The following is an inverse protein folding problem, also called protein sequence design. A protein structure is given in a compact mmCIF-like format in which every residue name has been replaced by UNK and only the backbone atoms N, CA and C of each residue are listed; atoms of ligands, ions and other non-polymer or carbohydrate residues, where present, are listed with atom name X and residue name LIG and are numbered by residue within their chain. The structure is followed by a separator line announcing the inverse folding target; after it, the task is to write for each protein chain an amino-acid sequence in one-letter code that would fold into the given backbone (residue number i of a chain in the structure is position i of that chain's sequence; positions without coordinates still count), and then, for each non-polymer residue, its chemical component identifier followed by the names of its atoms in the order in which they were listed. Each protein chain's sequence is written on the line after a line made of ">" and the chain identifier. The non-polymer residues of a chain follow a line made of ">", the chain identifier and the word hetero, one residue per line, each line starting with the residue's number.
data_IF_292345992667
#
_entry.id   IF_292345992667
#
_cell.length_a   1.000
_cell.length_b   1.000
_cell.length_c   1.000
_cell.angle_alpha   90.00
_cell.angle_beta   90.00
_cell.angle_gamma   90.00
#
_symmetry.space_group_name_H-M   'P 1'
#
loop_
_entity.id
_entity.type
_entity.pdbx_description
1 polymer ?
#
# COMPACT_ATOMS: atom_id res chain seq x y z
N UNK A 1 15.64 29.58 -7.20
CA UNK A 1 17.23 29.08 -6.82
C UNK A 1 17.92 29.55 -5.38
N UNK A 2 17.67 30.65 -4.74
CA UNK A 2 18.13 31.24 -3.81
C UNK A 2 17.41 30.30 -2.44
N UNK A 3 15.92 30.54 -2.90
CA UNK A 3 15.03 29.97 -1.40
C UNK A 3 15.52 28.22 -1.19
N UNK A 4 15.65 27.52 -2.40
CA UNK A 4 16.37 26.28 -1.80
C UNK A 4 17.28 26.26 -1.19
N UNK A 5 18.56 26.60 -2.04
CA UNK A 5 19.71 26.91 -0.90
C UNK A 5 19.78 27.13 0.07
N UNK A 6 18.97 28.19 0.66
CA UNK A 6 18.49 28.96 2.26
C UNK A 6 17.70 27.69 2.92
N UNK A 7 16.77 26.52 2.53
CA UNK A 7 15.98 25.67 3.11
C UNK A 7 17.15 24.58 3.48
N UNK A 8 18.00 24.01 2.10
CA UNK A 8 18.92 23.72 2.98
C UNK A 8 19.64 23.71 3.80
N UNK A 9 20.29 25.31 3.83
CA UNK A 9 20.80 25.85 4.72
C UNK A 9 20.85 25.84 6.15
N UNK A 10 19.12 25.59 6.12
CA UNK A 10 18.22 25.71 7.31
C UNK A 10 18.35 24.33 7.87
N UNK A 11 17.72 23.06 7.20
CA UNK A 11 17.81 21.91 7.57
C UNK A 11 19.12 21.61 8.07
N UNK A 12 20.58 21.94 7.69
CA UNK A 12 21.81 21.21 8.00
C UNK A 12 21.79 22.34 9.76
N UNK A 13 21.53 23.69 10.01
CA UNK A 13 21.75 24.47 10.65
C UNK A 13 20.57 23.45 12.05
N UNK A 14 19.53 22.93 11.56
CA UNK A 14 18.80 22.96 12.37
C UNK A 14 18.98 21.04 12.64
N UNK A 15 19.96 20.26 11.75
CA UNK A 15 20.37 18.58 12.23
C UNK A 15 21.83 19.32 12.77
N UNK A 16 22.36 19.98 12.86
CA UNK A 16 23.84 20.56 13.59
C UNK A 16 23.29 20.95 15.30
N UNK A 17 22.21 21.73 15.67
CA UNK A 17 21.68 21.97 16.59
C UNK A 17 20.91 20.84 17.14
N UNK A 18 20.24 20.09 16.10
CA UNK A 18 19.36 18.63 17.02
C UNK A 18 20.77 17.53 17.59
N UNK A 19 22.02 17.62 16.50
CA UNK A 19 22.85 16.37 17.23
C UNK A 19 23.70 17.07 18.25
N UNK A 20 24.05 18.27 18.63
CA UNK A 20 24.23 19.35 19.97
C UNK A 20 23.50 18.69 20.87
N UNK A 21 22.12 19.40 20.98
CA UNK A 21 21.27 19.26 21.70
C UNK A 21 21.24 17.57 22.46
N UNK A 22 20.82 17.04 21.40
CA UNK A 22 21.53 15.44 21.36
C UNK A 22 22.43 14.78 22.72
N UNK A 23 23.55 15.43 22.24
CA UNK A 23 24.96 15.44 22.84
C UNK A 23 24.86 15.75 24.05
N UNK A 24 24.02 16.62 24.32
CA UNK A 24 24.11 16.96 25.65
C UNK A 24 22.96 16.33 26.42
N UNK A 25 22.20 16.13 25.77
CA UNK A 25 20.70 15.10 26.57
C UNK A 25 21.28 13.92 26.66
N UNK A 26 22.02 13.18 26.04
CA UNK A 26 22.86 11.95 26.68
C UNK A 26 23.92 12.30 27.19
N UNK A 27 24.42 13.16 26.95
CA UNK A 27 24.98 13.53 28.36
C UNK A 27 24.64 13.92 29.99
N UNK A 28 23.38 14.15 30.46
CA UNK A 28 22.70 14.46 31.38
C UNK A 28 22.21 13.29 31.52
N UNK A 29 21.65 12.12 30.98
CA UNK A 29 20.78 11.40 31.16
C UNK A 29 21.82 10.89 31.69
N UNK A 30 23.32 10.37 31.02
CA UNK A 30 24.37 9.13 31.77
C UNK A 30 24.66 9.86 33.03
N UNK A 31 24.70 10.92 33.39
CA UNK A 31 25.00 11.74 34.43
C UNK A 31 24.18 11.53 35.40
N UNK A 32 23.15 11.25 35.26
CA UNK A 32 22.03 10.95 35.95
C UNK A 32 21.86 9.51 36.80
N UNK A 33 22.59 8.60 36.43
CA UNK A 33 22.77 7.26 36.70
C UNK A 33 21.18 5.95 36.30
N UNK A 34 21.43 4.87 36.51
CA UNK A 34 21.16 3.63 36.20
C UNK A 34 19.29 3.88 37.25
N UNK A 35 19.19 4.81 37.80
CA UNK A 35 18.60 4.89 38.90
C UNK A 35 17.40 6.04 38.86
N UNK A 36 17.62 6.81 38.21
CA UNK A 36 16.59 7.60 37.38
C UNK A 36 15.42 6.55 35.84
N UNK A 37 14.58 6.02 36.63
CA UNK A 37 13.18 5.89 35.71
C UNK A 37 13.18 7.01 34.64
N UNK A 38 13.73 7.48 33.78
CA UNK A 38 13.87 8.57 32.72
C UNK A 38 14.02 7.59 31.28
N UNK A 39 12.94 7.95 30.64
CA UNK A 39 13.09 7.32 29.32
C UNK A 39 14.47 8.54 28.69
N UNK A 40 15.15 7.54 27.87
CA UNK A 40 16.25 7.95 27.07
C UNK A 40 15.68 9.83 26.24
N UNK A 41 16.29 10.36 26.18
CA UNK A 41 15.43 11.60 25.58
C UNK A 41 15.14 11.57 23.80
N UNK A 42 14.00 11.15 23.66
CA UNK A 42 13.89 11.10 21.51
C UNK A 42 13.49 12.21 21.39
N UNK A 43 13.44 13.21 21.79
CA UNK A 43 12.96 14.57 20.97
C UNK A 43 14.30 15.68 20.38
N UNK A 44 15.22 15.22 20.74
CA UNK A 44 16.22 15.80 20.02
C UNK A 44 17.15 14.96 18.88
N UNK A 45 16.40 13.42 18.64
CA UNK A 45 17.00 12.54 18.14
C UNK A 45 16.07 13.30 17.15
N UNK A 46 14.95 13.14 17.18
CA UNK A 46 13.69 13.16 15.93
C UNK A 46 14.26 14.70 15.49
N UNK A 47 14.22 15.97 16.11
CA UNK A 47 14.75 17.43 15.47
C UNK A 47 16.06 17.02 14.49
N UNK A 48 17.39 16.31 15.09
CA UNK A 48 18.06 16.11 14.50
C UNK A 48 17.83 15.29 12.89
N UNK A 49 17.17 14.27 12.92
CA UNK A 49 16.94 13.07 11.73
C UNK A 49 15.86 14.36 10.41
N UNK A 50 14.87 15.24 11.07
CA UNK A 50 14.17 16.08 10.45
C UNK A 50 14.59 17.03 9.73
N UNK A 51 15.76 17.49 10.27
CA UNK A 51 16.79 18.47 9.66
C UNK A 51 17.94 17.75 8.72
N UNK A 52 18.27 16.47 8.94
CA UNK A 52 18.97 16.15 7.97
C UNK A 52 18.05 15.87 6.84
N UNK A 53 17.09 15.19 7.18
CA UNK A 53 16.21 14.93 6.11
C UNK A 53 15.49 16.39 5.39
N UNK A 54 15.17 17.25 5.60
CA UNK A 54 15.23 18.42 5.42
C UNK A 54 16.20 18.93 4.20
N UNK A 55 17.59 18.93 4.55
CA UNK A 55 18.73 18.83 3.73
C UNK A 55 19.36 18.01 3.20
N UNK A 56 18.43 16.83 2.81
CA UNK A 56 19.07 15.96 1.85
C UNK A 56 18.16 16.47 0.84
N UNK A 57 16.86 16.52 1.30
CA UNK A 57 16.32 16.46 0.35
C UNK A 57 15.83 17.80 -0.74
N UNK A 58 16.42 18.80 -0.58
CA UNK A 58 16.51 20.41 -0.50
C UNK A 58 18.01 20.13 -1.85
N UNK A 59 19.08 19.18 -1.31
CA UNK A 59 19.97 19.19 -1.70
C UNK A 59 19.75 18.60 -3.22
N UNK A 60 18.80 17.38 -2.80
CA UNK A 60 18.29 16.17 -3.75
C UNK A 60 17.73 17.24 -4.65
N UNK A 61 16.69 18.38 -4.83
CA UNK A 61 15.97 18.81 -5.40
C UNK A 61 16.92 19.68 -5.87
N UNK A 62 18.20 20.22 -5.68
CA UNK A 62 18.68 20.96 -6.57
C UNK A 62 19.44 20.41 -7.68
N UNK A 63 19.84 18.76 -7.39
CA UNK A 63 20.92 18.20 -8.06
C UNK A 63 19.76 17.74 -9.48
N UNK A 64 18.49 17.30 -9.17
CA UNK A 64 17.96 16.58 -10.12
C UNK A 64 17.09 17.65 -10.84
N UNK A 65 17.14 19.35 -10.53
CA UNK A 65 16.53 20.34 -11.02
C UNK A 65 14.91 20.18 -10.80
N UNK A 66 14.43 19.34 -10.39
CA UNK A 66 13.10 19.55 -9.95
C UNK A 66 12.10 20.82 -9.81
N UNK A 67 11.85 20.81 -10.75
CA UNK A 67 11.20 22.52 -10.99
C UNK A 67 9.87 22.37 -9.66
N UNK A 68 9.50 23.34 -9.57
CA UNK A 68 8.17 23.50 -8.73
C UNK A 68 6.94 23.54 -9.35
N UNK A 69 5.83 22.89 -9.41
CA UNK A 69 4.50 22.49 -10.27
C UNK A 69 3.78 24.13 -10.06
N UNK A 70 4.25 24.63 -11.52
CA UNK A 70 3.25 26.24 -11.78
C UNK A 70 1.55 26.43 -12.04
N UNK A 71 0.90 24.72 -12.05
CA UNK A 71 0.12 24.42 -12.45
C UNK A 71 -0.48 23.50 -11.62
N UNK A 72 -1.90 23.36 -10.84
CA UNK A 72 -2.45 22.51 -10.68
C UNK A 72 -3.31 21.80 -11.59
N UNK A 73 -2.53 20.53 -11.93
CA UNK A 73 -3.36 19.84 -13.52
C UNK A 73 -3.31 18.16 -12.26
N UNK A 74 -4.41 17.86 -12.20
CA UNK A 74 -4.55 16.29 -11.84
C UNK A 74 -4.41 15.27 -13.21
N UNK A 75 -3.36 14.54 -14.03
CA UNK A 75 -3.44 13.69 -14.42
C UNK A 75 -3.71 12.50 -14.20
N UNK A 76 -5.12 12.23 -14.39
CA UNK A 76 -6.18 11.25 -14.45
C UNK A 76 -5.83 10.02 -14.93
N UNK A 77 -5.41 10.20 -15.87
CA UNK A 77 -4.74 9.38 -17.61
C UNK A 77 -4.08 8.49 -17.25
N UNK A 78 -4.18 7.34 -17.31
CA UNK A 78 -2.98 6.51 -17.64
C UNK A 78 -1.48 7.22 -18.41
N UNK A 79 -0.39 7.08 -18.55
CA UNK A 79 0.04 7.57 -19.64
C UNK A 79 0.34 6.52 -20.36
N UNK A 80 0.19 6.69 -21.82
CA UNK A 80 0.47 5.26 -23.00
C UNK A 80 2.32 5.89 -23.90
N UNK A 81 1.91 3.96 -23.91
CA UNK A 81 2.76 4.06 -25.23
C UNK A 81 2.67 3.88 -26.54
N UNK A 82 3.12 4.19 -27.25
CA UNK A 82 2.77 3.81 -28.32
C UNK A 82 3.58 2.80 -29.04
N UNK A 83 3.60 1.30 -29.34
CA UNK A 83 4.00 0.34 -30.08
C UNK A 83 4.10 -0.11 -31.51
N UNK A 84 4.06 1.50 -32.35
CA UNK A 84 3.43 1.13 -33.97
C UNK A 84 2.47 0.23 -34.25
N UNK A 85 1.63 0.86 -33.51
CA UNK A 85 0.18 0.08 -33.47
C UNK A 85 -0.65 -0.59 -32.94
N UNK A 86 0.02 -0.54 -31.74
CA UNK A 86 -0.37 -0.56 -29.98
C UNK A 86 -0.24 0.37 -29.23
N UNK A 87 -1.24 0.81 -28.48
CA UNK A 87 -1.33 1.82 -27.22
C UNK A 87 -1.73 0.92 -25.93
N UNK A 88 -0.12 0.79 -25.75
CA UNK A 88 -0.31 0.01 -23.80
C UNK A 88 -0.28 1.07 -23.01
N UNK A 89 -1.19 1.20 -21.86
CA UNK A 89 -1.06 1.52 -20.93
C UNK A 89 0.40 1.18 -20.24
N UNK A 90 1.02 2.75 -19.53
CA UNK A 90 1.93 2.20 -18.81
C UNK A 90 1.82 1.45 -17.08
N UNK A 91 0.19 1.77 -16.98
CA UNK A 91 -0.48 0.66 -15.60
C UNK A 91 -0.21 -1.01 -16.38
N UNK A 92 -0.24 -1.56 -16.98
CA UNK A 92 -0.17 -2.18 -17.90
C UNK A 92 0.79 -3.12 -17.46
N UNK A 93 2.42 -1.90 -17.90
CA UNK A 93 3.86 -2.54 -17.70
C UNK A 93 4.20 -2.73 -16.07
N UNK A 94 3.55 -1.53 -15.56
CA UNK A 94 3.92 -1.75 -13.94
C UNK A 94 3.20 -2.85 -13.22
N UNK A 95 2.07 -3.48 -13.80
CA UNK A 95 1.33 -4.42 -13.57
C UNK A 95 2.13 -6.06 -13.76
N UNK A 96 2.78 -6.02 -15.04
CA UNK A 96 3.90 -6.87 -15.20
C UNK A 96 4.88 -7.01 -14.38
N UNK A 97 5.97 -5.48 -14.12
CA UNK A 97 6.30 -5.59 -12.81
C UNK A 97 6.17 -6.39 -11.93
N UNK A 98 5.14 -5.57 -11.33
CA UNK A 98 4.69 -6.30 -9.82
C UNK A 98 4.80 -8.11 -9.79
N UNK A 99 4.03 -8.56 -10.78
CA UNK A 99 3.98 -9.74 -10.92
C UNK A 99 5.00 -10.86 -10.90
N UNK A 100 5.68 -9.71 -11.92
CA UNK A 100 7.45 -10.64 -11.99
C UNK A 100 7.80 -10.91 -10.56
N UNK A 101 7.98 -9.19 -10.09
CA UNK A 101 8.38 -9.07 -8.99
C UNK A 101 8.07 -10.22 -7.78
N UNK A 102 6.65 -10.31 -7.71
CA UNK A 102 5.88 -11.12 -7.02
C UNK A 102 6.18 -13.04 -7.02
N UNK A 103 6.56 -13.20 -8.58
CA UNK A 103 7.05 -14.69 -9.03
C UNK A 103 8.76 -14.77 -8.26
N UNK A 104 9.53 -13.98 -8.80
CA UNK A 104 10.27 -14.01 -8.11
C UNK A 104 10.98 -14.44 -6.63
N UNK A 105 10.16 -13.12 -6.21
CA UNK A 105 9.87 -13.55 -4.67
C UNK A 105 9.54 -14.78 -3.67
N UNK A 106 8.04 -15.53 -4.54
CA UNK A 106 7.86 -16.65 -4.18
C UNK A 106 8.73 -17.57 -4.50
N UNK A 107 9.58 -17.54 -5.62
CA UNK A 107 10.62 -18.53 -6.08
C UNK A 107 11.43 -18.57 -4.91
N UNK A 108 12.16 -17.68 -4.80
CA UNK A 108 13.33 -17.24 -3.65
C UNK A 108 12.77 -17.66 -2.38
N UNK A 109 11.79 -17.35 -1.86
CA UNK A 109 11.49 -18.11 -1.07
C UNK A 109 10.76 -19.88 -0.94
N UNK A 110 10.32 -19.85 -1.95
CA UNK A 110 10.54 -21.53 -2.33
C UNK A 110 11.73 -22.34 -1.98
N UNK A 111 12.79 -21.92 -2.44
CA UNK A 111 14.33 -22.28 -2.52
C UNK A 111 15.03 -22.01 -1.31
N UNK A 112 14.78 -21.61 -0.81
CA UNK A 112 15.42 -20.67 0.61
C UNK A 112 14.56 -20.47 1.60
N UNK A 113 13.53 -20.70 2.00
CA UNK A 113 12.42 -21.10 2.94
C UNK A 113 11.63 -22.06 3.12
N UNK A 114 11.12 -22.80 2.14
CA UNK A 114 10.35 -23.37 2.08
C UNK A 114 10.56 -24.90 2.15
N UNK A 115 12.07 -24.90 1.23
CA UNK A 115 12.47 -26.21 1.13
C UNK A 115 13.74 -26.74 2.46
N UNK A 116 13.95 -25.70 3.06
CA UNK A 116 14.38 -25.64 4.57
C UNK A 116 13.74 -25.54 5.98
N UNK A 117 12.31 -25.98 5.61
CA UNK A 117 11.31 -25.96 6.50
C UNK A 117 11.34 -26.83 7.17
N UNK A 118 11.71 -26.66 9.16
CA UNK A 118 11.47 -27.56 9.95
C UNK A 118 9.99 -27.25 10.82
N UNK A 119 10.07 -28.35 11.47
CA UNK A 119 8.68 -28.71 13.09
C UNK A 119 9.00 -27.37 13.58
N UNK A 120 10.21 -26.69 14.18
CA UNK A 120 9.97 -25.58 14.81
C UNK A 120 10.66 -24.52 14.03
N UNK A 121 9.44 -23.43 13.50
CA UNK A 121 9.74 -22.50 12.56
C UNK A 121 10.33 -21.54 13.58
N UNK A 122 11.52 -21.02 12.90
CA UNK A 122 12.64 -19.77 13.07
C UNK A 122 12.72 -19.07 12.21
N UNK A 123 12.95 -17.43 12.64
CA UNK A 123 13.27 -16.53 11.87
C UNK A 123 11.95 -16.15 10.46
N UNK A 124 12.62 -16.05 9.47
CA UNK A 124 12.16 -15.95 8.22
C UNK A 124 10.62 -16.82 7.65
N UNK A 125 10.94 -18.45 8.51
CA UNK A 125 9.96 -18.95 8.45
C UNK A 125 8.67 -18.96 9.17
N UNK A 126 8.84 -18.85 10.82
CA UNK A 126 8.30 -18.36 11.35
C UNK A 126 7.22 -16.99 11.10
N UNK A 127 7.58 -16.21 10.29
CA UNK A 127 6.90 -14.90 9.89
C UNK A 127 5.89 -15.42 8.67
N UNK A 128 6.39 -15.85 7.72
CA UNK A 128 5.61 -16.34 6.54
C UNK A 128 4.27 -17.64 7.31
N UNK A 129 4.84 -18.23 7.89
CA UNK A 129 3.77 -19.20 8.82
C UNK A 129 2.71 -18.36 9.45
N UNK A 130 3.33 -17.60 10.18
CA UNK A 130 2.15 -16.40 10.82
C UNK A 130 1.60 -15.76 10.01
N UNK A 131 1.95 -15.20 8.84
CA UNK A 131 0.99 -14.55 8.38
C UNK A 131 0.23 -15.68 6.95
N UNK A 132 0.28 -16.50 6.56
CA UNK A 132 -0.79 -17.58 6.13
C UNK A 132 -1.00 -18.19 6.91
N UNK A 133 -1.07 -18.89 8.18
CA UNK A 133 -1.84 -19.04 9.15
C UNK A 133 -3.17 -18.20 9.67
N UNK A 134 -2.39 -17.23 10.13
CA UNK A 134 -3.85 -16.04 10.33
C UNK A 134 -4.59 -16.16 9.30
N UNK A 135 -4.56 -15.52 7.95
CA UNK A 135 -5.07 -15.51 6.92
C UNK A 135 -6.39 -16.78 6.89
N UNK A 136 -5.35 -17.90 6.93
CA UNK A 136 -6.11 -18.88 6.85
C UNK A 136 -7.56 -18.82 8.10
N UNK A 137 -6.82 -18.81 9.36
CA UNK A 137 -7.66 -18.62 10.29
C UNK A 137 -8.85 -17.70 10.36
N UNK A 138 -8.58 -16.63 9.42
CA UNK A 138 -9.61 -15.49 9.78
C UNK A 138 -10.29 -15.84 8.81
N UNK A 139 -9.84 -16.22 7.22
CA UNK A 139 -10.85 -17.25 6.05
C UNK A 139 -12.11 -18.15 6.49
N UNK A 140 -11.44 -19.17 7.43
CA UNK A 140 -12.75 -20.15 8.23
C UNK A 140 -13.08 -19.65 8.97
N UNK A 141 -12.86 -18.46 9.73
CA UNK A 141 -13.72 -18.09 11.12
C UNK A 141 -15.01 -17.41 10.05
N UNK A 142 -14.29 -16.96 9.26
CA UNK A 142 -15.60 -15.84 8.35
C UNK A 142 -16.64 -16.68 6.99
N UNK A 143 -15.96 -17.83 6.64
CA UNK A 143 -16.72 -18.22 5.67
C UNK A 143 -16.90 -19.82 5.63
N UNK A 144 -15.96 -20.69 6.64
CA UNK A 144 -16.17 -21.98 6.80
C UNK A 144 -14.98 -22.79 6.14
N UNK A 145 -15.43 -23.77 5.82
CA UNK A 145 -14.08 -24.33 5.13
C UNK A 145 -14.89 -24.83 3.88
N UNK A 146 -14.21 -23.97 3.26
CA UNK A 146 -14.30 -23.73 1.74
C UNK A 146 -13.13 -24.35 1.05
N UNK A 147 -11.84 -24.59 1.35
CA UNK A 147 -11.10 -25.14 0.59
C UNK A 147 -9.45 -24.33 0.75
N UNK A 148 -8.63 -25.18 0.58
CA UNK A 148 -7.11 -23.92 0.67
C UNK A 148 -7.10 -22.76 -0.62
N UNK A 149 -7.64 -23.52 -1.52
CA UNK A 149 -7.50 -22.15 -2.64
C UNK A 149 -8.42 -20.87 -2.14
N UNK A 150 -9.41 -20.41 -1.66
CA UNK A 150 -9.83 -19.12 -0.94
C UNK A 150 -8.49 -18.50 -0.47
N UNK A 151 -7.90 -19.25 0.68
CA UNK A 151 -7.09 -18.03 1.30
C UNK A 151 -6.20 -17.77 0.68
N UNK A 152 -5.88 -19.25 -0.18
CA UNK A 152 -4.26 -18.34 -1.13
C UNK A 152 -4.75 -17.03 -2.59
N UNK A 153 -5.75 -17.63 -3.10
CA UNK A 153 -6.83 -16.11 -4.05
C UNK A 153 -6.45 -14.85 -3.19
N UNK A 154 -6.88 -14.75 -1.51
CA UNK A 154 -7.03 -13.43 -1.24
C UNK A 154 -5.58 -13.04 -0.48
N UNK A 155 -4.64 -14.04 -0.23
CA UNK A 155 -2.98 -13.73 0.34
C UNK A 155 -2.49 -12.69 -1.12
N UNK A 156 -2.93 -13.93 -2.29
CA UNK A 156 -2.23 -12.99 -3.79
C UNK A 156 -2.44 -11.52 -3.99
N UNK A 157 -3.98 -11.63 -3.91
CA UNK A 157 -4.27 -10.31 -4.12
C UNK A 157 -4.05 -9.54 -3.29
N UNK A 158 -3.63 -9.32 -1.50
CA UNK A 158 -3.04 -8.47 -0.67
C UNK A 158 -1.65 -8.32 -1.40
N UNK A 159 -1.15 -9.66 -1.48
CA UNK A 159 0.20 -8.70 -1.67
C UNK A 159 0.76 -8.45 -2.99
N UNK A 160 -0.30 -8.56 -4.08
CA UNK A 160 -0.39 -7.41 -5.31
C UNK A 160 -0.67 -6.48 -4.77
N UNK A 161 -1.95 -6.21 -3.86
CA UNK A 161 -1.77 -4.57 -3.88
C UNK A 161 -0.74 -3.89 -2.81
N UNK A 162 -0.29 -4.53 -1.88
CA UNK A 162 0.95 -3.77 -1.04
C UNK A 162 2.11 -3.95 -2.22
N UNK A 163 2.18 -4.84 -2.64
CA UNK A 163 3.10 -4.55 -3.89
C UNK A 163 3.06 -2.79 -5.25
N UNK A 164 1.21 -3.05 -5.51
CA UNK A 164 1.39 -1.42 -5.75
C UNK A 164 1.62 -0.47 -4.73
N UNK A 165 1.37 -0.60 -3.63
CA UNK A 165 1.94 0.73 -2.83
C UNK A 165 3.32 0.87 -2.92
N UNK A 166 3.84 -0.16 -2.94
CA UNK A 166 5.68 -0.22 -2.61
C UNK A 166 6.28 0.47 -4.24
N UNK A 167 5.61 0.42 -5.27
CA UNK A 167 5.95 1.08 -6.26
C UNK A 167 5.76 2.49 -6.03
N UNK A 168 4.47 2.81 -5.72
CA UNK A 168 3.87 4.44 -5.52
C UNK A 168 4.99 5.07 -4.83
N UNK A 169 5.81 4.42 -3.71
CA UNK A 169 6.67 4.94 -2.39
C UNK A 169 7.99 5.21 -3.58
N UNK A 170 8.13 4.97 -4.46
CA UNK A 170 9.25 5.29 -5.38
C UNK A 170 8.94 6.27 -6.26
N UNK A 171 7.81 6.90 -6.34
CA UNK A 171 7.32 8.27 -7.00
C UNK A 171 6.56 7.45 -8.24
N UNK A 172 6.39 6.00 -8.35
CA UNK A 172 5.41 5.37 -9.66
C UNK A 172 4.27 5.25 -9.41
N UNK A 173 3.88 5.27 -10.24
CA UNK A 173 2.17 5.29 -10.01
C UNK A 173 1.54 4.07 -10.36
N UNK A 174 1.35 4.09 -9.27
CA UNK A 174 0.50 2.72 -8.51
C UNK A 174 -0.53 1.89 -9.77
N UNK A 175 -0.32 1.03 -9.84
CA UNK A 175 -1.56 0.21 -10.87
C UNK A 175 -2.92 0.68 -10.50
N UNK A 176 -3.32 0.52 -9.17
CA UNK A 176 -4.31 0.28 -8.49
C UNK A 176 -4.49 1.69 -9.00
N UNK A 177 -4.20 2.65 -9.25
CA UNK A 177 -5.17 3.80 -9.52
C UNK A 177 -5.39 4.05 -10.99
N UNK A 178 -5.53 2.59 -11.95
CA UNK A 178 -6.06 2.79 -12.60
C UNK A 178 -7.38 2.39 -12.45
N UNK A 179 -8.50 3.34 -12.89
CA UNK A 179 -10.09 2.53 -13.16
C UNK A 179 -9.85 1.10 -13.83
N UNK A 180 -9.52 0.79 -15.03
CA UNK A 180 -9.48 -0.49 -15.65
C UNK A 180 -9.09 -1.52 -14.82
N UNK A 181 -7.84 -1.70 -14.30
CA UNK A 181 -6.82 -2.83 -13.60
C UNK A 181 -8.33 -2.60 -12.25
N UNK A 182 -8.89 -1.89 -11.43
CA UNK A 182 -9.24 -1.69 -9.96
C UNK A 182 -10.43 -2.72 -10.56
N UNK A 183 -11.50 -2.29 -11.77
CA UNK A 183 -12.81 -3.16 -11.92
C UNK A 183 -11.94 -4.79 -12.74
N UNK A 184 -10.82 -4.51 -13.05
CA UNK A 184 -10.31 -6.39 -13.38
C UNK A 184 -10.35 -6.50 -12.25
N UNK A 185 -10.03 -6.57 -11.16
CA UNK A 185 -9.90 -6.95 -9.51
C UNK A 185 -11.33 -7.65 -9.35
N UNK A 186 -12.01 -6.48 -9.23
CA UNK A 186 -13.07 -6.58 -8.85
C UNK A 186 -14.01 -8.05 -9.87
N UNK A 187 -13.89 -7.44 -10.62
CA UNK A 187 -14.81 -8.08 -11.37
C UNK A 187 -14.03 -9.98 -11.30
N UNK A 188 -12.56 -9.98 -11.03
CA UNK A 188 -12.08 -11.08 -10.76
C UNK A 188 -12.79 -12.38 -9.17
N UNK A 189 -12.56 -11.07 -8.29
CA UNK A 189 -13.37 -11.07 -7.21
C UNK A 189 -14.91 -11.72 -7.22
N UNK A 190 -15.84 -10.93 -7.83
CA UNK A 190 -16.74 -11.71 -8.36
C UNK A 190 -17.48 -12.72 -9.10
N UNK A 191 -16.02 -12.63 -9.96
CA UNK A 191 -16.32 -14.86 -10.36
C UNK A 191 -16.02 -15.53 -9.90
N UNK A 192 -15.10 -15.17 -8.60
CA UNK A 192 -15.17 -15.96 -7.43
C UNK A 192 -16.05 -16.04 -6.20
N UNK A 193 -16.81 -15.33 -5.77
CA UNK A 193 -17.97 -15.27 -5.37
C UNK A 193 -19.00 -16.03 -5.51
N UNK A 194 -19.24 -15.97 -6.97
CA UNK A 194 -20.37 -16.56 -8.03
C UNK A 194 -19.68 -18.01 -7.77
N UNK A 195 -18.45 -18.64 -8.10
CA UNK A 195 -18.42 -19.70 -8.15
C UNK A 195 -18.42 -20.69 -6.60
N UNK A 196 -18.15 -19.93 -5.67
CA UNK A 196 -18.30 -20.72 -4.52
C UNK A 196 -19.65 -20.76 -4.29
N UNK A 197 -20.72 -19.51 -4.21
CA UNK A 197 -21.99 -19.83 -4.21
C UNK A 197 -22.65 -21.18 -5.04
N UNK A 198 -22.17 -20.79 -6.28
CA UNK A 198 -22.48 -22.23 -6.85
C UNK A 198 -22.10 -23.51 -6.64
N UNK A 199 -20.45 -23.21 -6.20
CA UNK A 199 -20.31 -24.61 -5.85
C UNK A 199 -21.15 -25.50 -4.18
N UNK A 200 -21.12 -23.94 -3.50
CA UNK A 200 -21.92 -24.83 -1.89
C UNK A 200 -23.52 -25.41 -1.95
N UNK A 201 -24.28 -24.32 -2.81
CA UNK A 201 -25.72 -24.14 -3.20
C UNK A 201 -26.29 -24.34 -4.37
N UNK A 202 -26.10 -25.03 -5.43
CA UNK A 202 -25.56 -25.26 -6.48
C UNK A 202 -26.13 -24.61 -7.95
N UNK A 203 -26.43 -24.97 -8.79
CA UNK A 203 -27.76 -23.93 -9.75
C UNK A 203 -29.03 -24.04 -9.25
N UNK A 204 -29.72 -24.94 -8.75
CA UNK A 204 -31.21 -24.80 -8.14
C UNK A 204 -31.13 -23.45 -7.10
N UNK A 205 -30.09 -23.79 -5.97
CA UNK A 205 -30.12 -22.43 -4.86
C UNK A 205 -29.52 -21.16 -5.58
N UNK A 206 -29.11 -21.15 -6.50
CA UNK A 206 -28.52 -19.78 -6.90
C UNK A 206 -29.62 -19.17 -7.88
N UNK A 207 -30.20 -19.82 -8.84
CA UNK A 207 -31.74 -19.36 -9.02
C UNK A 207 -33.01 -19.12 -8.75
N UNK A 208 -32.78 -19.66 -7.43
CA UNK A 208 -34.06 -19.58 -6.50
C UNK A 208 -33.76 -17.61 -6.02
N UNK A 209 -32.04 -17.38 -5.67
CA UNK A 209 -31.82 -16.47 -5.04
C UNK A 209 -32.36 -15.26 -6.04
N UNK A 210 -32.64 -15.52 -7.23
CA UNK A 210 -32.73 -14.67 -8.37
C UNK A 210 -33.75 -14.24 -8.92
N UNK A 211 -34.63 -14.95 -8.40
CA UNK A 211 -36.17 -14.62 -8.25
C UNK A 211 -36.86 -13.62 -7.30
N UNK A 212 -35.66 -12.98 -6.63
CA UNK A 212 -36.12 -11.76 -5.91
C UNK A 212 -34.96 -10.55 -6.69
N UNK A 213 -35.38 -9.99 -7.41
CA UNK A 213 -34.92 -9.08 -8.49
C UNK A 213 -33.92 -7.64 -7.80
N UNK A 214 -34.21 -7.96 -6.39
CA UNK A 214 -33.20 -6.89 -5.48
C UNK A 214 -32.19 -7.46 -5.27
N UNK A 215 -31.72 -8.97 -5.03
CA UNK A 215 -30.67 -9.89 -5.08
C UNK A 215 -29.87 -9.61 -6.15
N UNK A 216 -30.36 -9.43 -7.48
CA UNK A 216 -29.61 -9.17 -8.87
C UNK A 216 -28.89 -8.12 -8.96
N UNK A 217 -29.92 -6.76 -8.63
CA UNK A 217 -29.20 -5.31 -8.26
C UNK A 217 -27.97 -5.19 -7.43
N UNK A 218 -28.48 -6.06 -6.20
CA UNK A 218 -26.91 -6.13 -5.18
C UNK A 218 -25.67 -6.69 -5.74
N UNK A 219 -26.00 -8.14 -6.37
CA UNK A 219 -25.03 -8.82 -6.99
C UNK A 219 -24.04 -8.42 -7.75
N UNK A 220 -24.72 -7.30 -8.72
CA UNK A 220 -24.39 -6.28 -9.64
C UNK A 220 -23.35 -5.15 -9.22
N UNK A 221 -23.74 -4.93 -7.84
CA UNK A 221 -23.64 -3.38 -7.40
C UNK A 221 -22.29 -3.91 -6.63
N UNK A 222 -21.62 -5.30 -6.48
CA UNK A 222 -20.55 -5.62 -5.74
C UNK A 222 -19.29 -5.16 -6.39
N UNK A 223 -18.99 -5.79 -7.76
CA UNK A 223 -17.96 -5.72 -8.37
C UNK A 223 -17.77 -4.08 -8.69
N UNK A 224 -18.95 -2.79 -8.69
CA UNK A 224 -18.68 -1.72 -9.24
C UNK A 224 -18.59 -1.17 -7.73
N UNK A 225 -19.17 -1.32 -6.16
CA UNK A 225 -18.43 -0.87 -5.11
C UNK A 225 -17.14 -1.29 -4.87
N UNK A 226 -16.96 -2.25 -5.05
CA UNK A 226 -15.17 -2.92 -4.49
C UNK A 226 -14.33 -2.17 -5.93
N UNK A 227 -15.06 -1.94 -6.97
CA UNK A 227 -13.87 -1.32 -8.05
C UNK A 227 -13.91 0.44 -7.59
N UNK A 228 -14.98 1.18 -7.56
CA UNK A 228 -14.93 2.55 -7.13
C UNK A 228 -14.30 2.91 -6.06
N UNK A 229 -14.49 1.76 -4.63
CA UNK A 229 -13.70 2.09 -3.87
C UNK A 229 -12.27 2.07 -3.26
N UNK A 230 -11.73 1.21 -4.33
CA UNK A 230 -10.53 0.81 -4.56
C UNK A 230 -9.83 2.20 -5.39
N UNK A 231 -10.29 2.86 -6.74
CA UNK A 231 -10.37 3.74 -7.41
C UNK A 231 -10.38 4.87 -6.71
N UNK A 232 -11.13 5.39 -5.85
CA UNK A 232 -11.51 6.01 -5.33
C UNK A 232 -10.43 6.85 -4.14
N UNK A 233 -10.57 5.85 -3.21
CA UNK A 233 -9.46 5.60 -2.71
C UNK A 233 -7.66 6.65 -3.16
N UNK A 234 -7.29 5.49 -4.08
CA UNK A 234 -5.89 5.88 -4.88
C UNK A 234 -6.27 7.43 -5.34
N UNK A 235 -7.22 7.63 -6.40
CA UNK A 235 -7.77 8.89 -6.78
C UNK A 235 -7.66 10.13 -5.71
N UNK A 236 -8.19 9.81 -4.56
CA UNK A 236 -8.04 10.69 -3.55
C UNK A 236 -6.81 10.99 -3.03
N UNK A 237 -6.07 9.85 -2.55
CA UNK A 237 -4.58 10.26 -2.43
C UNK A 237 -3.93 10.92 -2.94
N UNK A 238 -3.79 10.60 -4.60
CA UNK A 238 -3.38 11.18 -5.45
C UNK A 238 -3.48 13.05 -5.76
N UNK A 239 -4.97 13.02 -5.50
CA UNK A 239 -5.50 14.34 -5.84
C UNK A 239 -4.65 15.07 -4.57
N UNK A 240 -5.21 14.68 -3.33
CA UNK A 240 -4.85 15.42 -1.80
C UNK A 240 -2.76 15.66 -2.06
N UNK A 241 -2.19 14.77 -2.38
CA UNK A 241 -0.89 14.67 -1.97
C UNK A 241 -0.49 15.93 -3.40
N UNK A 242 -0.97 15.92 -4.56
CA UNK A 242 -1.45 16.58 -5.54
C UNK A 242 -1.11 18.56 -5.49
N UNK A 243 -2.77 18.31 -4.62
CA UNK A 243 -3.42 19.49 -4.26
C UNK A 243 -2.00 19.88 -2.84
N UNK A 244 -1.17 19.36 -1.91
CA UNK A 244 -0.33 20.05 -1.19
C UNK A 244 1.06 20.11 -1.69
N UNK A 245 1.46 19.27 -2.26
CA UNK A 245 2.45 20.06 -3.45
C UNK A 245 2.93 21.22 -3.84
N UNK A 246 1.54 21.56 -4.64
CA UNK A 246 0.63 22.63 -5.19
C UNK A 246 0.76 23.63 -4.09
N UNK A 247 0.11 23.67 -3.04
CA UNK A 247 -0.03 24.74 -2.23
C UNK A 247 1.20 25.29 -1.43
N UNK A 248 2.24 24.31 -0.93
CA UNK A 248 3.12 24.23 -0.31
C UNK A 248 4.50 24.63 -1.37
N UNK A 249 4.42 24.75 -2.21
CA UNK A 249 4.97 24.85 -3.21
C UNK A 249 6.75 24.42 -3.17
N UNK A 250 7.53 25.41 -2.56
CA UNK A 250 8.96 25.48 -2.54
C UNK A 250 9.12 24.96 -0.51
N UNK A 251 8.43 24.87 -0.01
CA UNK A 251 8.28 24.73 1.16
C UNK A 251 7.66 23.06 1.37
N UNK A 252 7.63 22.32 0.36
CA UNK A 252 6.74 21.64 0.50
C UNK A 252 7.83 19.89 0.58
N UNK A 253 7.81 20.18 2.11
CA UNK A 253 8.98 18.77 2.66
C UNK A 253 8.60 18.29 3.40
N UNK A 254 8.45 19.07 4.92
CA UNK A 254 8.24 18.13 6.26
C UNK A 254 6.77 16.85 6.11
N UNK A 255 5.69 18.73 5.40
CA UNK A 255 4.60 18.43 5.53
C UNK A 255 3.86 16.56 4.64
N UNK A 256 4.32 17.65 3.40
CA UNK A 256 4.13 15.86 2.13
C UNK A 256 4.77 15.01 2.78
N UNK A 257 5.92 14.69 3.27
CA UNK A 257 6.10 13.50 3.45
C UNK A 257 5.84 12.71 4.44
N UNK A 258 4.98 13.32 5.52
CA UNK A 258 4.22 12.57 6.61
C UNK A 258 3.00 12.16 6.19
N UNK A 259 2.35 12.58 5.11
CA UNK A 259 0.80 12.65 4.56
C UNK A 259 0.77 11.74 3.44
N UNK A 260 2.59 11.73 2.70
CA UNK A 260 2.92 10.33 1.67
C UNK A 260 2.93 9.52 2.41
N UNK A 261 3.69 9.43 3.45
CA UNK A 261 3.84 8.21 4.11
C UNK A 261 2.44 7.58 4.53
N UNK A 262 1.24 8.34 5.20
CA UNK A 262 -0.02 8.01 5.45
C UNK A 262 -0.69 7.47 4.12
N UNK A 263 -0.42 8.25 3.01
CA UNK A 263 -1.19 7.74 1.93
C UNK A 263 -0.86 6.53 0.71
N UNK A 264 0.95 6.72 1.29
CA UNK A 264 1.20 5.42 0.54
C UNK A 264 1.95 4.30 0.84
N UNK A 265 1.98 4.38 2.04
CA UNK A 265 1.83 2.97 3.37
C UNK A 265 0.70 2.70 4.09
N UNK A 266 0.21 3.49 4.43
CA UNK A 266 -0.93 3.03 6.14
C UNK A 266 -2.26 2.87 5.00
N UNK A 267 -2.32 3.54 3.82
CA UNK A 267 -4.07 3.91 3.17
C UNK A 267 -3.79 2.13 2.39
N UNK A 268 -2.94 2.23 1.71
CA UNK A 268 -2.73 0.55 0.78
C UNK A 268 -3.36 -0.62 1.81
N UNK A 269 -2.47 -0.56 2.97
CA UNK A 269 -2.62 -1.47 3.90
C UNK A 269 -3.66 -1.85 4.14
N UNK A 270 -4.62 -0.89 4.78
CA UNK A 270 -5.65 -0.80 5.13
C UNK A 270 -6.83 -1.15 4.45
N UNK A 271 -6.32 -0.13 3.13
CA UNK A 271 -7.26 -1.06 1.80
C UNK A 271 -7.41 -2.66 1.64
N UNK A 272 -5.80 -2.86 1.34
CA UNK A 272 -5.87 -4.19 1.48
C UNK A 272 -6.63 -5.60 1.95
N UNK A 273 -6.75 -5.39 3.42
CA UNK A 273 -7.71 -6.01 4.45
C UNK A 273 -8.79 -5.66 4.28
N UNK A 274 -9.35 -4.19 4.35
CA UNK A 274 -10.86 -3.76 3.79
C UNK A 274 -11.15 -4.76 2.49
N UNK A 275 -10.68 -5.01 1.60
CA UNK A 275 -10.81 -5.58 0.36
C UNK A 275 -11.19 -7.17 0.56
N UNK A 276 -10.29 -7.84 1.41
CA UNK A 276 -10.20 -9.06 1.94
C UNK A 276 -10.99 -9.26 2.76
N UNK A 277 -11.72 -8.71 3.25
CA UNK A 277 -12.60 -8.90 4.39
C UNK A 277 -13.68 -8.99 3.88
N UNK A 278 -14.05 -7.59 2.29
CA UNK A 278 -15.10 -7.73 1.53
C UNK A 278 -15.31 -8.56 0.99
N UNK A 279 -14.31 -9.19 0.14
CA UNK A 279 -14.45 -10.25 -0.46
C UNK A 279 -15.27 -11.53 0.29
N UNK A 280 -14.67 -11.65 1.69
CA UNK A 280 -14.99 -12.79 2.60
C UNK A 280 -16.28 -12.17 2.46
N UNK A 281 -16.97 -11.05 3.01
CA UNK A 281 -18.17 -10.99 3.78
C UNK A 281 -19.26 -11.67 2.52
N UNK A 282 -18.68 -11.34 1.16
CA UNK A 282 -19.77 -10.98 -0.56
C UNK A 282 -19.87 -12.55 -0.33
N UNK A 283 -18.74 -13.56 -0.25
CA UNK A 283 -18.50 -14.95 -0.23
C UNK A 283 -19.52 -15.40 1.09
N UNK A 284 -19.21 -15.32 2.10
CA UNK A 284 -20.21 -16.08 3.17
C UNK A 284 -21.97 -15.49 2.55
N UNK A 285 -22.19 -14.38 2.60
CA UNK A 285 -23.76 -14.12 2.33
C UNK A 285 -24.04 -14.90 0.46
N UNK A 286 -22.68 -15.24 -0.50
CA UNK A 286 -23.10 -15.91 -1.05
C UNK A 286 -23.65 -17.53 -1.10
N UNK A 287 -22.76 -17.91 -0.06
CA UNK A 287 -22.83 -19.24 0.40
C UNK A 287 -24.10 -19.77 1.59
N UNK A 288 -24.29 -18.83 2.43
CA UNK A 288 -25.80 -18.78 2.71
C UNK A 288 -27.17 -18.73 2.54
#
# INVERSE_FOLDING_TARGET
>A
MTTRIILAAVGAIVALAGWMWRKSALAQWQAAGENAKKKKPRLPTVVMLLGIWLAVVKVLELAFGVKPRESFAVDIWADRIDLGGFSLSMTVVYTWIIMAALILLALVLRLTVIRRMTQVPKGAQNVLEICVENLCKYTKSNVGDLGDNLPAYLFMIAMFMVGSAILELFGIRAPTSDITMTFSMALMTFVLINYYGLKVKGLGGRLKRYRNPMNIVSDLAVPVSLACRLFGNMLGGLIVMDLLYFAMGNYAVAVPSVVGLYFNVFHPLIQAFIFVTLTLTFIGEAVE
#
